data_IF_659906957371
#
_entry.id   IF_659906957371
#
_cell.length_a   1.000
_cell.length_b   1.000
_cell.length_c   1.000
_cell.angle_alpha   90.00
_cell.angle_beta   90.00
_cell.angle_gamma   90.00
#
_symmetry.space_group_name_H-M   'P 1'
#
loop_
_entity.id
_entity.type
_entity.pdbx_description
1 polymer ?
#
# COMPACT_ATOMS: atom_id res chain seq x y z
N UNK A 1 4.92 -12.46 35.91
CA UNK A 1 5.40 -12.27 34.96
C UNK A 1 5.62 -10.25 34.45
N UNK A 2 6.25 -9.94 34.97
CA UNK A 2 6.80 -8.54 34.17
C UNK A 2 5.61 -7.48 33.35
N UNK A 3 4.99 -5.97 33.57
CA UNK A 3 4.42 -6.00 32.50
C UNK A 3 5.31 -5.69 31.53
N UNK A 4 6.55 -5.20 31.14
CA UNK A 4 7.48 -5.03 30.44
C UNK A 4 7.28 -6.79 29.60
N UNK A 5 7.30 -7.90 30.25
CA UNK A 5 7.84 -9.42 29.87
C UNK A 5 6.54 -9.06 28.90
N UNK A 6 5.49 -9.04 29.57
CA UNK A 6 4.04 -9.26 28.64
C UNK A 6 4.13 -8.63 27.25
N UNK A 7 4.30 -7.07 27.39
CA UNK A 7 4.22 -6.36 26.33
C UNK A 7 5.24 -6.69 25.10
N UNK A 8 6.78 -7.37 25.74
CA UNK A 8 7.18 -8.13 24.60
C UNK A 8 7.00 -9.16 24.13
N UNK A 9 6.22 -10.15 24.95
CA UNK A 9 5.41 -11.27 24.22
C UNK A 9 4.71 -10.97 23.26
N UNK A 10 3.93 -10.19 23.85
CA UNK A 10 2.64 -9.55 22.71
C UNK A 10 3.03 -9.20 21.42
N UNK A 11 3.79 -8.47 21.44
CA UNK A 11 5.04 -7.90 20.45
C UNK A 11 5.96 -8.83 20.06
N UNK A 12 6.53 -9.78 20.09
CA UNK A 12 6.86 -10.47 19.42
C UNK A 12 6.28 -11.90 18.95
N UNK A 13 4.72 -12.24 19.81
CA UNK A 13 3.44 -13.10 18.72
C UNK A 13 3.28 -11.91 17.72
N UNK A 14 2.90 -10.48 17.88
CA UNK A 14 2.00 -10.08 16.67
C UNK A 14 3.12 -9.85 15.44
N UNK A 15 4.37 -9.92 15.50
CA UNK A 15 5.37 -9.87 15.03
C UNK A 15 6.10 -10.78 14.11
N UNK A 16 6.01 -12.42 14.61
CA UNK A 16 5.63 -13.41 14.51
C UNK A 16 4.20 -13.87 13.03
N UNK A 17 3.33 -13.57 13.54
CA UNK A 17 2.27 -13.57 13.19
C UNK A 17 1.70 -12.43 11.66
N UNK A 18 2.57 -11.60 11.96
CA UNK A 18 2.55 -10.66 10.33
C UNK A 18 3.41 -10.67 9.79
N UNK A 19 4.79 -11.52 9.89
CA UNK A 19 5.40 -11.67 9.08
C UNK A 19 5.67 -13.39 8.79
N UNK A 20 4.65 -14.07 9.18
CA UNK A 20 4.23 -15.64 8.44
C UNK A 20 4.04 -15.24 7.05
N UNK A 21 5.23 -16.23 6.37
CA UNK A 21 4.66 -16.00 5.41
C UNK A 21 3.81 -16.91 4.64
N UNK A 22 2.77 -17.93 5.07
CA UNK A 22 1.73 -18.32 4.59
C UNK A 22 0.76 -17.14 4.88
N UNK A 23 0.56 -16.32 5.95
CA UNK A 23 -0.31 -15.42 6.09
C UNK A 23 -0.31 -13.81 5.05
N UNK A 24 0.94 -13.49 5.05
CA UNK A 24 1.44 -12.45 4.10
C UNK A 24 0.82 -13.19 2.78
N UNK A 25 0.98 -14.25 2.43
CA UNK A 25 0.88 -14.46 0.79
C UNK A 25 -0.35 -14.65 0.79
N UNK A 26 -1.44 -15.22 1.60
CA UNK A 26 -3.20 -15.02 1.68
C UNK A 26 -3.53 -13.63 1.80
N UNK A 27 -3.27 -12.73 2.45
CA UNK A 27 -3.40 -11.49 2.56
C UNK A 27 -2.99 -10.49 0.73
N UNK A 28 -1.73 -11.20 0.72
CA UNK A 28 -1.26 -10.20 -0.47
C UNK A 28 -2.46 -10.70 -1.64
N UNK A 29 -2.12 -11.98 -2.34
CA UNK A 29 -3.64 -12.48 -2.60
C UNK A 29 -5.66 -12.00 -3.42
N UNK A 30 -5.76 -11.74 -1.45
CA UNK A 30 -6.83 -11.34 -1.31
C UNK A 30 -6.74 -9.81 -1.84
N UNK A 31 -5.51 -8.93 -1.65
CA UNK A 31 -5.45 -7.79 -2.04
C UNK A 31 -5.11 -7.38 -3.79
N UNK A 32 -4.91 -8.68 -4.47
CA UNK A 32 -4.31 -8.79 -5.80
C UNK A 32 -5.77 -9.03 -6.42
N UNK A 33 -6.50 -9.76 -5.87
CA UNK A 33 -7.59 -10.67 -7.07
C UNK A 33 -8.79 -9.92 -6.78
N UNK A 34 -9.05 -9.54 -4.73
CA UNK A 34 -10.32 -8.94 -4.33
C UNK A 34 -10.22 -7.57 -4.21
N UNK A 35 -9.49 -6.93 -4.17
CA UNK A 35 -9.48 -5.48 -4.82
C UNK A 35 -9.58 -5.14 -6.10
N UNK A 36 -9.07 -5.53 -6.89
CA UNK A 36 -8.82 -5.29 -8.26
C UNK A 36 -10.23 -5.91 -8.64
N UNK A 37 -10.75 -6.61 -8.49
CA UNK A 37 -12.35 -7.52 -8.74
C UNK A 37 -13.29 -6.63 -8.53
N UNK A 38 -12.89 -5.82 -6.74
CA UNK A 38 -13.99 -4.92 -6.74
C UNK A 38 -14.11 -3.26 -7.03
N UNK A 39 -12.47 -3.08 -7.22
CA UNK A 39 -12.55 -1.90 -8.45
C UNK A 39 -13.16 -1.90 -9.58
N UNK A 40 -12.79 -3.02 -10.39
CA UNK A 40 -13.53 -2.88 -11.61
C UNK A 40 -15.00 -3.24 -11.47
N UNK A 41 -15.46 -3.92 -10.69
CA UNK A 41 -16.47 -4.08 -10.40
C UNK A 41 -17.64 -2.78 -9.74
N UNK A 42 -17.09 -1.85 -9.13
CA UNK A 42 -17.48 -0.31 -8.71
C UNK A 42 -17.60 0.53 -10.18
N UNK A 43 -16.18 0.15 -10.54
CA UNK A 43 -16.29 0.83 -12.35
C UNK A 43 -17.74 0.95 -12.78
N UNK A 44 -17.72 -0.57 -13.56
CA UNK A 44 -18.75 -1.22 -14.37
C UNK A 44 -20.18 -0.78 -13.43
N UNK A 45 -20.78 -0.64 -12.52
CA UNK A 45 -21.69 -0.66 -11.59
C UNK A 45 -21.78 1.08 -12.10
N UNK A 46 -21.16 1.75 -11.78
CA UNK A 46 -21.07 3.20 -11.73
C UNK A 46 -21.28 3.79 -12.59
N UNK A 47 -20.39 2.89 -14.21
CA UNK A 47 -20.67 3.22 -15.57
C UNK A 47 -22.25 2.65 -15.77
N UNK A 48 -22.69 1.87 -15.32
CA UNK A 48 -23.77 1.92 -16.00
C UNK A 48 -25.04 2.39 -15.28
N UNK A 49 -24.49 3.14 -14.08
CA UNK A 49 -26.00 3.51 -13.39
C UNK A 49 -25.45 4.66 -12.95
N UNK A 50 -24.75 5.26 -13.29
CA UNK A 50 -24.31 7.24 -12.92
C UNK A 50 -25.49 7.79 -13.97
N UNK A 51 -26.08 8.70 -13.25
CA UNK A 51 -27.16 9.24 -14.12
C UNK A 51 -26.11 10.28 -15.42
N UNK A 52 -24.91 11.10 -15.23
CA UNK A 52 -24.30 11.53 -15.73
C UNK A 52 -23.28 10.77 -16.19
N UNK A 53 -23.17 9.27 -16.50
CA UNK A 53 -22.25 8.88 -16.78
C UNK A 53 -20.70 8.59 -16.79
N UNK A 54 -20.66 7.60 -15.35
CA UNK A 54 -18.92 7.38 -14.82
C UNK A 54 -18.05 7.07 -15.94
N UNK A 55 -16.89 8.01 -16.20
CA UNK A 55 -15.61 7.51 -17.03
C UNK A 55 -14.41 7.60 -16.00
N UNK A 56 -13.75 6.66 -16.43
CA UNK A 56 -12.16 7.35 -15.58
C UNK A 56 -11.47 8.24 -16.21
N UNK A 57 -11.89 8.97 -17.43
CA UNK A 57 -11.07 10.34 -17.74
C UNK A 57 -11.94 11.82 -17.05
N UNK A 58 -13.21 11.57 -16.60
CA UNK A 58 -14.15 12.59 -15.92
C UNK A 58 -13.95 12.28 -14.57
N UNK A 59 -14.37 11.29 -14.16
CA UNK A 59 -14.47 11.26 -12.86
C UNK A 59 -13.36 10.62 -11.65
N UNK A 60 -13.29 11.16 -10.50
CA UNK A 60 -12.42 10.38 -9.61
C UNK A 60 -12.62 9.11 -9.14
N UNK A 61 -11.37 8.36 -8.65
CA UNK A 61 -11.50 6.96 -7.96
C UNK A 61 -12.73 7.61 -7.04
N UNK A 62 -12.53 8.61 -6.11
CA UNK A 62 -13.19 8.83 -4.68
C UNK A 62 -14.93 8.57 -4.73
N UNK A 63 -15.07 9.40 -6.24
CA UNK A 63 -16.62 9.54 -6.33
C UNK A 63 -16.89 8.06 -6.50
N UNK A 64 -16.29 6.25 -7.13
CA UNK A 64 -16.99 5.46 -6.69
C UNK A 64 -17.23 4.89 -5.27
N UNK A 65 -16.97 5.97 -4.19
CA UNK A 65 -17.24 6.26 -2.92
C UNK A 65 -18.60 6.88 -2.58
N UNK A 66 -19.14 7.66 -3.52
CA UNK A 66 -20.52 8.32 -3.69
C UNK A 66 -21.58 7.74 -3.97
N UNK A 67 -22.91 7.98 -3.57
CA UNK A 67 -24.50 8.05 -3.64
C UNK A 67 -24.93 8.07 -4.95
N UNK A 68 -24.28 9.54 -5.64
CA UNK A 68 -23.93 10.41 -6.69
C UNK A 68 -23.79 9.77 -7.62
N UNK A 69 -23.01 8.77 -7.65
CA UNK A 69 -22.17 7.83 -9.26
C UNK A 69 -22.76 6.78 -9.09
N UNK A 70 -22.70 6.15 -7.81
CA UNK A 70 -22.91 5.03 -7.81
C UNK A 70 -24.18 4.19 -6.98
N UNK A 71 -24.81 3.23 -7.58
CA UNK A 71 -25.95 2.71 -5.65
C UNK A 71 -25.56 2.19 -4.77
N UNK A 72 -23.77 1.30 -5.42
CA UNK A 72 -23.33 0.96 -4.00
C UNK A 72 -21.78 1.26 -4.01
N UNK A 73 -22.13 2.33 -3.21
CA UNK A 73 -20.75 2.79 -2.79
C UNK A 73 -19.71 2.54 -2.01
N UNK A 74 -20.58 1.66 -1.10
CA UNK A 74 -19.71 0.63 -0.17
C UNK A 74 -18.71 -0.10 -0.61
N UNK A 75 -18.65 -0.73 -1.85
CA UNK A 75 -17.79 -1.70 -2.71
C UNK A 75 -16.38 -1.17 -2.68
N UNK A 76 -16.29 0.17 -3.01
CA UNK A 76 -15.40 0.86 -3.28
C UNK A 76 -14.57 1.06 -1.79
N UNK A 77 -15.45 1.83 -0.99
CA UNK A 77 -15.02 1.83 0.81
C UNK A 77 -14.25 0.78 1.17
N UNK A 78 -15.06 -0.76 1.15
CA UNK A 78 -14.61 -1.79 1.53
C UNK A 78 -13.46 -2.26 0.73
N UNK A 79 -13.33 -2.25 -0.51
CA UNK A 79 -12.47 -2.37 -1.27
C UNK A 79 -10.98 -1.67 -0.43
N UNK A 80 -11.20 -0.65 -0.30
CA UNK A 80 -10.33 0.38 0.38
C UNK A 80 -9.85 -0.08 1.90
N UNK A 81 -10.77 -0.38 2.57
CA UNK A 81 -10.31 -1.01 4.21
C UNK A 81 -9.48 -2.56 3.71
N UNK A 82 -9.82 -3.39 3.10
CA UNK A 82 -9.46 -4.50 3.06
C UNK A 82 -8.13 -4.52 2.10
N UNK A 83 -8.34 -3.60 1.08
CA UNK A 83 -6.75 -3.19 0.75
C UNK A 83 -5.84 -3.40 1.78
N UNK A 84 -5.98 -1.56 2.25
CA UNK A 84 -5.41 -1.15 3.46
C UNK A 84 -4.67 -2.06 4.48
N UNK A 85 -5.85 -3.03 5.19
CA UNK A 85 -5.30 -3.67 5.82
C UNK A 85 -4.41 -4.99 5.75
N UNK A 86 -4.94 -5.80 4.56
CA UNK A 86 -4.14 -6.71 4.03
C UNK A 86 -2.94 -6.45 3.17
N UNK A 87 -2.70 -5.09 3.21
CA UNK A 87 -1.45 -4.92 2.87
C UNK A 87 -0.62 -4.79 3.83
N UNK A 88 -1.08 -4.14 5.19
CA UNK A 88 0.17 -4.86 6.29
C UNK A 88 1.05 -5.68 6.88
N UNK A 89 0.89 -6.74 6.85
CA UNK A 89 1.38 -7.64 6.81
C UNK A 89 3.08 -8.11 5.67
N UNK A 90 2.43 -7.57 4.01
CA UNK A 90 3.50 -7.33 3.58
C UNK A 90 4.45 -6.49 3.54
N UNK A 91 4.19 -5.02 4.21
CA UNK A 91 4.79 -4.13 4.79
C UNK A 91 5.88 -4.64 5.83
N UNK A 92 5.37 -5.29 6.90
CA UNK A 92 6.27 -6.12 8.05
C UNK A 92 7.21 -7.41 7.30
N UNK A 93 6.44 -7.67 6.60
CA UNK A 93 7.11 -8.98 6.18
C UNK A 93 8.46 -8.66 4.98
N UNK A 94 8.80 -7.48 4.53
CA UNK A 94 9.48 -6.98 3.52
C UNK A 94 10.28 -6.19 4.49
N UNK A 95 10.07 -5.66 5.29
CA UNK A 95 11.06 -5.30 6.30
C UNK A 95 12.14 -5.97 6.72
N UNK A 96 11.49 -7.24 7.50
CA UNK A 96 11.87 -8.32 8.03
C UNK A 96 12.83 -9.09 6.87
N UNK A 97 12.27 -9.32 5.33
CA UNK A 97 12.92 -9.82 4.55
C UNK A 97 14.56 -8.97 3.98
N UNK A 98 14.03 -7.48 3.63
CA UNK A 98 15.16 -6.95 3.38
C UNK A 98 16.50 -6.39 4.02
N UNK A 99 15.71 -6.25 5.71
CA UNK A 99 16.52 -5.64 6.85
C UNK A 99 16.63 -6.00 7.64
N UNK A 100 16.69 -7.57 7.96
CA UNK A 100 16.37 -8.21 9.32
C UNK A 100 17.11 -7.85 11.11
N UNK A 101 16.94 -8.19 11.50
CA UNK A 101 17.55 -7.46 12.81
C UNK A 101 18.88 -8.04 13.12
N UNK A 102 19.43 -7.19 13.99
CA UNK A 102 20.98 -7.11 14.04
C UNK A 102 21.58 -8.33 14.90
N UNK A 103 20.67 -9.09 15.44
CA UNK A 103 21.19 -10.33 15.99
C UNK A 103 20.74 -11.42 15.37
N UNK A 104 20.28 -11.67 14.25
CA UNK A 104 20.06 -12.31 13.23
C UNK A 104 21.43 -12.37 12.19
N UNK A 105 22.09 -11.14 12.10
CA UNK A 105 23.43 -11.09 11.45
C UNK A 105 24.65 -10.89 11.91
N UNK A 106 24.38 -10.79 12.91
CA UNK A 106 25.61 -11.03 14.16
C UNK A 106 26.11 -12.84 13.86
N UNK A 107 24.57 -13.54 13.70
CA UNK A 107 25.05 -15.31 13.41
C UNK A 107 25.41 -15.55 12.40
N UNK A 108 24.95 -14.62 11.10
CA UNK A 108 25.25 -14.81 10.14
C UNK A 108 26.42 -14.38 9.21
N UNK A 109 27.49 -13.25 10.16
CA UNK A 109 28.41 -12.59 9.67
C UNK A 109 28.07 -11.52 8.56
N UNK A 110 27.00 -11.12 8.31
CA UNK A 110 26.57 -10.87 6.98
C UNK A 110 26.71 -9.10 8.15
N UNK A 111 27.32 -7.91 7.30
CA UNK A 111 27.32 -6.83 7.81
C UNK A 111 26.74 -5.78 6.68
N UNK A 112 25.47 -5.14 7.18
CA UNK A 112 24.59 -4.13 6.94
C UNK A 112 25.00 -3.05 6.69
N UNK A 113 24.64 -2.33 6.09
CA UNK A 113 25.44 -0.77 5.98
C UNK A 113 24.00 -0.13 6.68
N UNK A 114 24.44 1.14 7.37
CA UNK A 114 23.36 2.29 8.04
C UNK A 114 22.62 2.63 6.97
N UNK A 115 22.94 3.35 5.67
CA UNK A 115 21.84 3.51 4.60
C UNK A 115 21.04 1.95 4.22
N UNK A 116 21.09 1.01 4.61
CA UNK A 116 19.75 -0.67 3.93
C UNK A 116 18.91 -0.12 4.74
N UNK A 117 19.44 -0.02 6.57
CA UNK A 117 18.77 -0.06 7.94
C UNK A 117 17.44 1.05 7.66
N UNK A 118 17.92 2.26 6.63
CA UNK A 118 17.78 3.44 6.98
C UNK A 118 16.33 3.55 5.73
N UNK A 119 16.76 2.97 4.86
CA UNK A 119 15.92 2.84 3.51
C UNK A 119 14.89 1.96 4.24
N UNK A 120 15.52 0.93 4.68
CA UNK A 120 14.21 0.07 4.96
C UNK A 120 12.77 0.32 5.85
N UNK A 121 14.07 1.23 6.92
CA UNK A 121 12.62 1.67 8.09
C UNK A 121 12.01 2.79 7.51
N UNK A 122 12.45 3.84 6.72
CA UNK A 122 11.59 4.57 5.51
C UNK A 122 10.37 4.25 4.51
N UNK A 123 11.29 2.76 3.83
CA UNK A 123 10.22 2.10 2.90
C UNK A 123 8.75 1.61 4.14
N UNK A 124 9.10 0.93 5.14
CA UNK A 124 7.91 0.46 5.99
C UNK A 124 7.11 2.02 6.70
N UNK A 125 8.00 2.43 6.80
CA UNK A 125 7.07 4.22 7.87
C UNK A 125 5.96 4.25 6.57
N UNK A 126 6.25 4.83 5.39
CA UNK A 126 5.88 5.31 4.58
C UNK A 126 4.53 4.21 4.19
N UNK A 127 4.64 3.04 3.85
CA UNK A 127 3.68 2.55 3.62
C UNK A 127 3.07 1.48 4.61
N UNK A 128 3.30 1.88 6.04
CA UNK A 128 2.16 2.10 7.17
C UNK A 128 1.21 2.89 7.04
N UNK A 129 1.71 4.32 6.52
CA UNK A 129 1.24 5.36 6.11
C UNK A 129 0.11 5.15 5.20
N UNK A 130 0.26 5.19 3.92
CA UNK A 130 -0.74 4.73 2.95
C UNK A 130 -1.23 3.87 3.55
N UNK A 131 -0.94 2.26 3.99
CA UNK A 131 -2.01 1.40 4.58
C UNK A 131 -3.13 1.97 5.41
N UNK A 132 -2.97 3.00 6.37
CA UNK A 132 -3.91 3.63 7.15
C UNK A 132 -4.21 4.72 6.08
N UNK A 133 -3.98 5.76 5.43
CA UNK A 133 -4.53 6.48 5.03
C UNK A 133 -5.70 5.87 3.90
N UNK A 134 -5.07 4.54 3.30
CA UNK A 134 -6.12 3.81 2.42
C UNK A 134 -7.42 3.32 3.07
N UNK A 135 -7.18 2.85 4.40
CA UNK A 135 -7.99 2.36 5.22
C UNK A 135 -9.04 3.44 5.87
N UNK A 136 -8.68 4.90 6.15
CA UNK A 136 -8.95 5.85 6.15
C UNK A 136 -10.08 6.89 4.87
N UNK A 137 -9.55 6.36 3.79
CA UNK A 137 -10.70 6.78 2.45
C UNK A 137 -11.36 5.75 2.38
N UNK A 138 -11.52 4.54 2.63
CA UNK A 138 -12.54 3.49 3.34
C UNK A 138 -13.82 4.24 3.75
N UNK A 139 -13.13 4.23 5.26
CA UNK A 139 -13.58 5.16 6.61
C UNK A 139 -14.57 6.39 6.29
N UNK A 140 -13.68 7.38 6.14
CA UNK A 140 -14.00 8.74 5.39
C UNK A 140 -14.72 8.69 3.72
N UNK A 141 -15.40 8.15 3.80
CA UNK A 141 -15.91 8.11 1.58
C UNK A 141 -15.99 9.80 1.73
N UNK A 142 -16.28 9.26 0.38
CA UNK A 142 -16.40 10.80 -0.89
C UNK A 142 -17.58 11.75 0.04
N UNK A 143 -18.71 10.64 0.92
CA UNK A 143 -20.11 10.96 1.34
C UNK A 143 -20.14 11.60 2.66
N UNK A 144 -18.93 11.04 3.33
CA UNK A 144 -18.50 11.28 4.33
C UNK A 144 -16.96 12.11 4.72
N UNK A 145 -17.04 13.22 3.93
CA UNK A 145 -15.97 14.03 3.78
C UNK A 145 -16.58 15.46 4.58
N UNK A 146 -16.49 15.15 5.88
CA UNK A 146 -17.16 16.17 7.04
C UNK A 146 -16.11 17.16 6.75
N UNK A 147 -16.36 18.67 6.51
CA UNK A 147 -15.88 19.75 6.38
C UNK A 147 -15.36 20.48 8.05
N UNK A 148 -16.58 20.15 8.71
CA UNK A 148 -15.93 20.59 9.94
C UNK A 148 -14.69 19.72 10.92
N UNK A 149 -14.40 18.97 10.33
CA UNK A 149 -12.86 18.35 10.50
C UNK A 149 -11.95 18.88 9.28
N UNK A 150 -12.13 19.54 8.82
CA UNK A 150 -11.18 19.83 7.62
C UNK A 150 -10.23 20.61 8.65
N UNK A 151 -8.73 19.55 7.86
CA UNK A 151 -7.32 20.60 8.26
C UNK A 151 -6.72 20.51 7.05
N UNK A 152 -5.81 21.85 6.95
CA UNK A 152 -4.93 22.69 5.92
C UNK A 152 -6.11 22.63 4.81
N UNK A 153 -7.40 23.23 4.69
CA UNK A 153 -8.86 22.99 3.91
C UNK A 153 -8.96 22.09 3.02
N UNK A 154 -8.73 20.48 3.62
CA UNK A 154 -8.78 19.35 3.21
C UNK A 154 -9.96 18.85 4.40
N UNK A 155 -11.21 18.04 3.73
CA UNK A 155 -11.98 17.11 4.82
C UNK A 155 -11.01 15.69 5.13
N UNK A 156 -11.38 15.16 6.04
CA UNK A 156 -10.97 13.82 6.64
C UNK A 156 -10.51 12.67 5.39
N UNK A 157 -11.58 12.50 4.13
CA UNK A 157 -11.45 11.74 2.90
C UNK A 157 -10.12 12.48 2.00
N UNK A 158 -9.94 13.68 2.11
CA UNK A 158 -8.94 14.43 1.15
C UNK A 158 -7.27 14.24 1.86
N UNK A 159 -7.45 14.37 3.07
CA UNK A 159 -6.19 14.39 4.07
C UNK A 159 -6.25 12.23 3.78
N UNK A 160 -6.43 11.60 4.07
CA UNK A 160 -6.80 10.01 4.01
C UNK A 160 -6.32 9.28 2.59
N UNK A 161 -6.58 10.37 1.53
CA UNK A 161 -6.08 10.03 -0.28
C UNK A 161 -4.90 10.42 0.08
N UNK A 162 -4.29 12.20 0.37
CA UNK A 162 -3.39 12.18 0.42
C UNK A 162 -1.75 11.61 1.04
N UNK A 163 -2.55 10.77 2.47
CA UNK A 163 -1.87 10.14 3.14
C UNK A 163 -1.70 8.37 2.16
N UNK A 164 -2.73 7.97 1.46
CA UNK A 164 -2.66 6.86 1.19
C UNK A 164 -1.84 6.99 -0.21
N UNK A 165 -2.12 7.78 -0.97
CA UNK A 165 -1.63 7.96 -2.21
C UNK A 165 0.19 8.74 -2.20
N UNK A 166 0.32 9.36 -1.09
CA UNK A 166 1.78 9.84 -0.88
C UNK A 166 2.63 8.57 -0.12
N UNK A 167 1.67 7.98 0.74
CA UNK A 167 2.53 6.62 1.44
C UNK A 167 2.93 5.62 0.94
N UNK A 168 2.15 5.06 -0.04
CA UNK A 168 2.74 4.47 -0.83
C UNK A 168 3.70 4.24 -1.96
N UNK A 169 3.29 6.04 -2.71
CA UNK A 169 5.12 6.53 -3.48
C UNK A 169 5.75 6.36 -2.45
N UNK A 170 6.08 6.86 -2.04
CA UNK A 170 6.71 7.29 -1.11
C UNK A 170 7.65 5.99 -0.51
N UNK A 171 6.84 5.14 0.02
CA UNK A 171 6.99 3.45 0.26
C UNK A 171 7.57 2.59 -0.66
N UNK A 172 7.12 2.82 -2.02
CA UNK A 172 7.76 2.43 -3.62
C UNK A 172 9.54 3.19 -3.37
N UNK A 173 9.55 4.33 -3.66
CA UNK A 173 10.08 5.00 -3.95
C UNK A 173 11.78 4.33 -3.08
N UNK A 174 11.40 4.53 -1.26
CA UNK A 174 12.42 3.61 -0.68
C UNK A 174 12.65 2.56 -0.69
N UNK A 175 11.70 1.78 -1.11
CA UNK A 175 12.41 -0.11 -1.19
C UNK A 175 12.79 -0.27 -2.85
N UNK A 176 12.40 0.65 -3.79
CA UNK A 176 12.68 0.58 -5.07
C UNK A 176 14.61 1.10 -4.61
N UNK A 177 14.89 2.25 -4.16
CA UNK A 177 15.82 2.32 -3.78
C UNK A 177 17.31 1.34 -2.93
N UNK A 178 16.29 0.34 -1.70
CA UNK A 178 16.59 -0.53 -1.12
C UNK A 178 16.89 -1.71 -2.51
N UNK A 179 16.05 -1.77 -3.15
CA UNK A 179 16.31 -3.34 -4.29
C UNK A 179 17.16 -2.73 -5.04
N UNK A 180 17.54 -1.69 -5.49
CA UNK A 180 18.53 -1.28 -6.19
C UNK A 180 19.79 -1.10 -6.13
N UNK A 181 20.02 -0.63 -5.00
CA UNK A 181 21.41 -0.57 -4.06
C UNK A 181 22.16 -1.94 -3.84
N UNK A 182 21.12 -2.42 -3.10
CA UNK A 182 21.49 -3.85 -2.20
C UNK A 182 21.27 -5.21 -3.13
N UNK A 183 22.62 -6.42 -2.85
CA UNK A 183 21.72 -7.41 -2.93
C UNK A 183 20.90 -8.39 -2.97
N UNK A 184 19.57 -8.16 -3.20
CA UNK A 184 18.23 -8.76 -3.05
C UNK A 184 17.78 -9.76 -4.35
N UNK A 185 17.03 -10.79 -4.07
CA UNK A 185 16.22 -11.74 -4.87
C UNK A 185 15.42 -10.99 -6.27
N UNK A 186 15.48 -9.58 -5.23
CA UNK A 186 13.98 -9.13 -6.31
C UNK A 186 14.61 -8.40 -7.70
N UNK A 187 14.02 -8.54 -8.88
CA UNK A 187 15.32 -7.98 -9.63
C UNK A 187 14.90 -6.04 -9.68
N UNK A 188 16.02 -5.89 -10.04
CA UNK A 188 15.95 -4.14 -10.53
C UNK A 188 15.39 -3.59 -10.91
N UNK A 189 14.72 -4.01 -12.18
CA UNK A 189 13.84 -3.26 -13.11
C UNK A 189 12.21 -2.88 -11.90
N UNK A 190 11.85 -3.68 -10.60
CA UNK A 190 11.08 -3.60 -10.00
C UNK A 190 11.71 -2.03 -9.36
N UNK A 191 12.74 -2.39 -8.55
CA UNK A 191 13.43 -1.50 -8.09
C UNK A 191 13.41 0.11 -8.87
N UNK A 192 13.65 -0.05 -9.77
CA UNK A 192 13.94 1.27 -10.68
C UNK A 192 12.67 1.46 -10.83
N UNK A 193 11.60 1.29 -11.25
CA UNK A 193 9.86 1.29 -11.56
C UNK A 193 9.56 2.07 -10.37
N UNK A 194 9.29 1.17 -8.91
CA UNK A 194 9.17 1.40 -7.77
C UNK A 194 9.94 3.32 -7.42
N UNK A 195 11.08 3.74 -8.03
CA UNK A 195 11.66 4.69 -7.46
C UNK A 195 10.85 5.75 -8.77
N UNK A 196 10.72 5.99 -10.05
CA UNK A 196 10.31 6.66 -11.01
C UNK A 196 8.67 6.56 -11.13
N UNK A 197 8.30 5.31 -11.44
CA UNK A 197 6.65 5.10 -11.90
C UNK A 197 5.71 5.72 -10.84
N UNK A 198 5.36 5.48 -9.70
CA UNK A 198 4.64 6.15 -8.68
C UNK A 198 5.16 7.45 -8.74
N UNK A 199 6.55 7.78 -8.34
CA UNK A 199 6.71 9.09 -7.99
C UNK A 199 6.86 10.09 -9.72
N UNK A 200 7.00 9.91 -10.17
CA UNK A 200 6.25 10.71 -11.57
C UNK A 200 5.31 10.88 -12.17
N UNK A 201 4.47 9.80 -11.74
CA UNK A 201 2.73 10.08 -11.79
C UNK A 201 2.31 11.50 -10.79
N UNK A 202 3.02 10.84 -9.26
CA UNK A 202 2.40 11.79 -8.20
C UNK A 202 2.40 12.95 -8.59
N UNK A 203 4.21 13.74 -9.10
CA UNK A 203 4.30 14.59 -9.21
C UNK A 203 3.31 15.77 -10.08
N UNK A 204 2.87 14.49 -11.49
CA UNK A 204 2.43 15.04 -12.46
C UNK A 204 0.72 15.73 -12.28
N UNK A 205 0.10 14.72 -10.93
CA UNK A 205 -0.56 14.91 -10.13
C UNK A 205 -0.78 16.07 -9.20
N UNK A 206 -0.04 16.26 -8.97
CA UNK A 206 0.47 17.54 -7.64
C UNK A 206 0.27 18.81 -8.52
N UNK A 207 0.72 18.86 -9.97
CA UNK A 207 0.76 20.01 -10.73
C UNK A 207 -0.81 20.08 -11.54
N UNK A 208 -0.86 19.14 -11.99
CA UNK A 208 -2.43 19.56 -13.26
C UNK A 208 -3.99 19.16 -12.17
N UNK A 209 -3.74 18.00 -11.45
CA UNK A 209 -4.91 17.51 -10.28
C UNK A 209 -6.47 17.15 -11.32
N UNK A 210 -5.98 16.03 -11.97
CA UNK A 210 -6.77 15.68 -13.00
C UNK A 210 -7.21 14.37 -12.50
N UNK A 211 -8.89 13.89 -13.14
CA UNK A 211 -9.18 12.83 -12.64
C UNK A 211 -8.29 11.76 -13.08
N UNK A 212 -8.17 11.53 -14.62
CA UNK A 212 -6.98 10.82 -15.23
C UNK A 212 -5.74 10.44 -14.51
N UNK A 213 -5.02 11.41 -14.23
CA UNK A 213 -3.92 11.49 -13.36
C UNK A 213 -4.06 11.20 -12.22
N UNK A 214 -5.24 10.90 -11.38
CA UNK A 214 -5.49 9.98 -9.75
C UNK A 214 -5.46 8.85 -10.16
N UNK A 215 -6.50 8.52 -11.54
CA UNK A 215 -5.86 7.07 -11.92
C UNK A 215 -4.99 5.92 -12.23
N UNK A 216 -4.48 7.11 -12.78
CA UNK A 216 -2.88 6.95 -13.10
C UNK A 216 -1.90 6.65 -12.76
N UNK A 217 -1.95 7.43 -11.20
CA UNK A 217 -1.18 7.24 -9.73
C UNK A 217 -1.42 5.99 -8.98
N UNK A 218 -2.70 5.74 -9.44
CA UNK A 218 -3.33 4.27 -8.58
C UNK A 218 -2.39 3.39 -9.61
N UNK A 219 -2.97 3.12 -10.70
CA UNK A 219 -2.10 2.15 -11.51
C UNK A 219 -1.11 2.08 -11.52
N UNK A 220 -0.42 3.15 -11.77
CA UNK A 220 1.58 2.85 -11.01
C UNK A 220 1.73 2.57 -10.12
N UNK A 221 1.21 2.41 -9.27
CA UNK A 221 1.18 2.22 -7.70
C UNK A 221 0.49 0.56 -8.05
N UNK A 222 -0.33 0.08 -8.60
CA UNK A 222 -0.49 -1.59 -8.97
C UNK A 222 0.46 -2.34 -9.46
N UNK A 223 1.07 -1.95 -10.83
CA UNK A 223 1.68 -1.89 -11.52
C UNK A 223 3.15 -2.28 -10.91
N UNK A 224 3.65 -1.28 -9.28
CA UNK A 224 4.82 -2.00 -9.05
C UNK A 224 4.58 -3.03 -8.07
N UNK A 225 3.61 -2.84 -7.23
CA UNK A 225 3.19 -3.73 -5.68
C UNK A 225 2.92 -5.24 -6.04
N UNK A 226 1.70 -5.35 -7.34
CA UNK A 226 1.15 -6.44 -7.92
C UNK A 226 2.28 -7.33 -8.26
N UNK A 227 3.14 -7.24 -9.19
CA UNK A 227 4.48 -7.99 -9.59
C UNK A 227 5.15 -8.19 -8.68
N UNK A 228 5.75 -7.25 -7.56
CA UNK A 228 6.14 -7.42 -6.51
C UNK A 228 6.02 -8.57 -5.51
N UNK A 229 4.61 -8.75 -5.10
CA UNK A 229 3.88 -9.57 -4.49
C UNK A 229 3.72 -10.53 -5.51
N UNK A 230 4.10 -10.75 -6.83
CA UNK A 230 3.51 -12.27 -7.31
C UNK A 230 5.08 -13.02 -6.83
N UNK A 231 6.56 -12.06 -7.28
CA UNK A 231 7.76 -12.54 -7.22
C UNK A 231 7.65 -13.29 -6.18
N UNK A 232 7.14 -12.45 -4.78
CA UNK A 232 7.65 -13.18 -3.38
C UNK A 232 6.85 -14.30 -3.10
N UNK A 233 5.99 -14.28 -3.66
CA UNK A 233 5.43 -15.59 -3.10
C UNK A 233 5.03 -16.69 -4.27
N UNK A 234 5.51 -16.65 -5.19
CA UNK A 234 5.63 -17.68 -6.40
C UNK A 234 6.88 -18.44 -6.41
N UNK A 235 7.68 -17.44 -6.61
CA UNK A 235 9.16 -18.10 -5.98
C UNK A 235 9.45 -18.28 -5.15
N UNK A 236 10.41 -19.86 -5.25
CA UNK A 236 10.76 -20.59 -4.37
C UNK A 236 11.69 -20.16 -3.24
N UNK A 237 12.85 -19.26 -3.89
CA UNK A 237 13.67 -18.68 -3.65
C UNK A 237 13.44 -17.10 -1.98
N UNK A 238 12.41 -17.35 -1.91
CA UNK A 238 11.86 -16.59 -0.97
C UNK A 238 10.97 -17.12 0.39
N UNK A 239 10.37 -18.63 0.00
CA UNK A 239 10.16 -19.41 0.99
C UNK A 239 11.20 -19.23 2.38
N UNK A 240 10.40 -19.58 3.50
CA UNK A 240 11.44 -19.92 4.47
C UNK A 240 12.14 -21.08 3.94
N UNK A 241 12.92 -21.01 4.62
CA UNK A 241 13.27 -22.86 4.80
C UNK A 241 12.75 -23.37 6.26
N UNK A 242 11.59 -24.23 6.35
CA UNK A 242 11.53 -24.80 7.25
C UNK A 242 11.88 -25.82 8.43
#
# INVERSE_FOLDING_TARGET
MSIRQSINKARAKFYKIVTNFNIVKHCAFIVMIGYVLLLIIGVVVAAIFDPDGYTIWSNWISDLGSLNHTPVPFLYDIACIIAGSMTIPLTFYMENLLAPFHKRTQSTGEHFSRLRFRLSSYAFLFSIIGNFGYIGVGIFSADRDFENLSVLGQGPHGIMSYLAFGGFTLGAFFMGWLIVLYNTKIPKFLGIYGILGPLTVAIINLIDSTPLLEWLLLFSILVWIIPLSLILFMKEEFRPIE
#
